data_IF_014766409150
#
_entry.id   IF_014766409150
#
_cell.length_a   1.000
_cell.length_b   1.000
_cell.length_c   1.000
_cell.angle_alpha   90.00
_cell.angle_beta   90.00
_cell.angle_gamma   90.00
#
_symmetry.space_group_name_H-M   'P 1'
#
loop_
_entity.id
_entity.type
_entity.pdbx_description
1 polymer ?
#
# COMPACT_ATOMS: atom_id res chain seq x y z
N UNK A 1 -6.58 -9.41 -6.14
CA UNK A 1 -8.06 -9.08 -5.43
C UNK A 1 -7.95 -8.05 -4.08
N UNK A 2 -7.05 -7.78 -3.45
CA UNK A 2 -6.71 -6.75 -2.82
C UNK A 2 -6.57 -5.11 -3.18
N UNK A 3 -6.12 -5.13 -4.88
CA UNK A 3 -5.71 -4.11 -5.91
C UNK A 3 -7.61 -4.00 -6.46
N UNK A 4 -8.31 -4.61 -6.76
CA UNK A 4 -9.74 -4.71 -6.98
C UNK A 4 -10.32 -4.26 -5.71
N UNK A 5 -10.42 -4.12 -4.34
CA UNK A 5 -10.92 -3.31 -3.56
C UNK A 5 -10.59 -2.00 -3.23
N UNK A 6 -8.63 -1.69 -3.69
CA UNK A 6 -8.55 -0.45 -3.54
C UNK A 6 -9.02 0.15 -5.04
N UNK A 7 -9.54 0.04 -5.56
CA UNK A 7 -10.30 0.39 -7.39
C UNK A 7 -11.25 0.84 -6.59
N UNK A 8 -12.32 -0.07 -6.23
CA UNK A 8 -13.47 0.35 -5.90
C UNK A 8 -13.96 1.12 -4.83
N UNK A 9 -12.72 1.16 -3.48
CA UNK A 9 -13.34 1.87 -2.70
C UNK A 9 -12.48 3.11 -2.66
N UNK A 10 -11.31 3.20 -3.42
CA UNK A 10 -10.69 4.36 -3.52
C UNK A 10 -9.16 4.83 -2.39
N UNK A 11 -8.96 3.68 -2.11
CA UNK A 11 -8.47 3.33 -0.66
C UNK A 11 -7.30 2.53 -0.51
N UNK A 12 -5.93 2.83 -0.22
CA UNK A 12 -5.16 2.26 0.05
C UNK A 12 -5.31 0.82 1.18
N UNK A 13 -4.95 0.07 0.67
CA UNK A 13 -5.30 -1.19 1.62
C UNK A 13 -4.29 -2.57 2.08
N UNK A 14 -3.04 -2.36 0.88
CA UNK A 14 -2.09 -3.29 0.86
C UNK A 14 -1.28 -2.39 1.94
N UNK A 15 -0.57 -3.48 2.58
CA UNK A 15 0.22 -3.04 4.11
C UNK A 15 -0.38 -2.80 5.58
N UNK A 16 -2.42 -2.80 4.91
CA UNK A 16 -2.90 -2.37 6.15
C UNK A 16 -3.50 -3.59 6.95
N UNK A 17 -2.62 -4.28 7.79
CA UNK A 17 -3.43 -5.20 8.59
C UNK A 17 -4.55 -6.14 9.21
N UNK A 18 -5.63 -4.59 9.35
CA UNK A 18 -6.60 -4.83 9.20
C UNK A 18 -7.68 -5.28 8.61
N UNK A 19 -7.03 -4.83 7.46
CA UNK A 19 -7.68 -5.14 5.81
C UNK A 19 -7.10 -6.69 5.52
N UNK A 20 -6.00 -6.78 5.36
CA UNK A 20 -5.79 -8.13 5.24
C UNK A 20 -5.68 -9.34 5.41
N UNK A 21 -5.56 -9.19 7.03
CA UNK A 21 -5.59 -10.40 7.54
C UNK A 21 -7.17 -11.08 7.38
N UNK A 22 -8.23 -10.27 7.51
CA UNK A 22 -9.60 -10.47 7.16
C UNK A 22 -9.56 -11.25 5.78
N UNK A 23 -8.95 -10.47 4.83
CA UNK A 23 -9.07 -11.11 3.33
C UNK A 23 -8.66 -12.24 3.00
N UNK A 24 -7.40 -12.70 3.63
CA UNK A 24 -6.14 -13.67 3.87
C UNK A 24 -7.25 -14.96 4.35
N UNK A 25 -7.89 -14.71 5.51
CA UNK A 25 -8.67 -15.59 5.98
C UNK A 25 -9.85 -15.95 5.39
N UNK A 26 -10.33 -15.22 5.17
CA UNK A 26 -11.52 -15.17 3.98
C UNK A 26 -11.18 -15.97 2.54
N UNK A 27 -10.61 -15.59 2.48
CA UNK A 27 -10.03 -16.62 1.20
C UNK A 27 -9.02 -17.95 1.52
N UNK A 28 -8.89 -18.35 2.30
CA UNK A 28 -8.36 -19.60 3.01
C UNK A 28 -9.31 -20.24 3.60
N UNK A 29 -10.38 -19.78 3.84
CA UNK A 29 -11.83 -20.25 4.22
C UNK A 29 -12.86 -20.79 3.16
N UNK A 30 -12.81 -19.61 2.09
CA UNK A 30 -13.58 -19.94 0.68
C UNK A 30 -12.80 -21.48 0.14
N UNK A 31 -11.39 -21.23 0.02
CA UNK A 31 -10.64 -21.99 -0.77
C UNK A 31 -10.74 -23.34 0.25
N UNK A 32 -10.70 -23.92 1.22
CA UNK A 32 -11.29 -25.26 2.18
C UNK A 32 -12.35 -25.50 2.03
N UNK A 33 -13.43 -24.76 1.65
CA UNK A 33 -15.22 -24.99 1.57
C UNK A 33 -15.51 -24.59 3.44
N UNK A 34 -14.85 -24.18 4.28
CA UNK A 34 -14.91 -24.45 5.71
C UNK A 34 -16.08 -23.25 5.84
N UNK A 35 -16.37 -22.46 4.69
CA UNK A 35 -17.15 -21.10 5.92
C UNK A 35 -18.25 -21.60 6.40
N UNK A 36 -19.02 -22.73 5.90
CA UNK A 36 -20.16 -23.57 6.29
C UNK A 36 -20.22 -23.85 8.18
N UNK A 37 -19.39 -24.37 8.33
CA UNK A 37 -18.65 -24.76 9.59
C UNK A 37 -18.18 -23.98 10.64
N UNK A 38 -17.50 -21.78 10.50
CA UNK A 38 -17.26 -21.69 11.22
C UNK A 38 -18.18 -20.77 11.83
N UNK A 39 -18.52 -20.93 13.23
CA UNK A 39 -19.11 -20.16 14.19
C UNK A 39 -19.02 -18.59 14.00
N UNK A 40 -19.54 -17.96 12.94
CA UNK A 40 -19.36 -16.78 13.40
C UNK A 40 -20.52 -16.14 14.86
N UNK A 41 -19.84 -15.41 15.56
CA UNK A 41 -20.78 -14.36 16.63
C UNK A 41 -21.76 -13.94 15.56
N UNK A 42 -22.77 -13.88 16.29
CA UNK A 42 -24.10 -12.78 15.71
C UNK A 42 -23.40 -11.17 15.98
N UNK A 43 -23.57 -10.62 14.41
CA UNK A 43 -22.94 -9.67 14.34
C UNK A 43 -24.18 -8.84 13.68
N UNK A 44 -24.99 -7.65 13.79
CA UNK A 44 -25.72 -6.71 12.94
C UNK A 44 -24.85 -5.75 12.27
N UNK A 45 -25.50 -5.58 11.21
CA UNK A 45 -24.52 -4.64 10.68
C UNK A 45 -25.51 -3.25 10.67
N UNK A 46 -24.56 -2.04 10.64
CA UNK A 46 -25.93 -1.09 11.08
C UNK A 46 -25.55 -0.83 8.95
N UNK A 47 -26.65 0.29 8.68
CA UNK A 47 -27.33 0.45 7.35
C UNK A 47 -25.98 0.79 6.49
N UNK A 48 -25.00 1.56 7.28
CA UNK A 48 -24.01 1.90 6.45
C UNK A 48 -22.97 0.78 5.90
N UNK A 49 -22.82 -0.36 6.78
CA UNK A 49 -22.32 -2.01 6.83
C UNK A 49 -22.86 -2.34 5.91
N UNK A 50 -24.34 -2.48 6.11
CA UNK A 50 -24.92 -3.55 4.44
C UNK A 50 -24.91 -2.81 3.33
N UNK A 51 -24.47 -0.93 3.24
CA UNK A 51 -24.34 -0.62 1.42
C UNK A 51 -22.91 -1.65 1.26
N UNK A 52 -21.86 -1.14 2.87
CA UNK A 52 -20.78 -2.05 2.20
C UNK A 52 -20.51 -3.34 1.50
N UNK A 53 -21.26 -4.24 2.17
CA UNK A 53 -21.89 -5.68 1.97
C UNK A 53 -21.72 -5.57 1.00
N UNK A 54 -23.22 -5.03 0.12
CA UNK A 54 -23.21 -5.07 -1.45
C UNK A 54 -22.24 -4.93 -2.26
N UNK A 55 -21.78 -3.91 -1.82
CA UNK A 55 -20.29 -3.23 -2.60
C UNK A 55 -19.31 -4.43 -2.82
N UNK A 56 -18.96 -5.20 -1.55
CA UNK A 56 -17.98 -6.08 -1.32
C UNK A 56 -18.19 -7.54 -2.09
N UNK A 57 -19.26 -7.70 -1.77
CA UNK A 57 -20.30 -8.95 -2.68
C UNK A 57 -19.73 -8.50 -4.41
N UNK A 58 -19.72 -7.40 -4.95
CA UNK A 58 -19.57 -7.34 -6.32
C UNK A 58 -18.26 -7.68 -6.80
N UNK A 59 -17.49 -6.84 -5.73
CA UNK A 59 -16.13 -7.29 -6.16
C UNK A 59 -15.45 -8.77 -5.64
N UNK A 60 -16.55 -9.63 -4.86
CA UNK A 60 -15.71 -10.77 -4.55
C UNK A 60 -16.17 -11.37 -6.11
N UNK A 61 -17.50 -11.07 -6.45
CA UNK A 61 -18.20 -11.59 -7.88
C UNK A 61 -17.03 -11.41 -9.08
N UNK A 62 -17.03 -9.93 -8.91
CA UNK A 62 -16.06 -10.05 -10.33
C UNK A 62 -14.16 -10.45 -10.14
N UNK A 63 -14.14 -10.66 -9.26
CA UNK A 63 -12.42 -11.39 -8.69
C UNK A 63 -12.54 -12.63 -9.19
N UNK A 64 -13.80 -13.42 -8.55
CA UNK A 64 -14.26 -14.68 -8.85
C UNK A 64 -14.52 -15.16 -10.88
N UNK A 65 -15.34 -14.17 -11.42
CA UNK A 65 -15.65 -14.25 -12.67
C UNK A 65 -14.38 -14.19 -13.68
N UNK A 66 -12.96 -13.22 -12.89
CA UNK A 66 -11.72 -13.29 -13.59
C UNK A 66 -10.52 -14.20 -13.55
N UNK A 67 -11.00 -15.00 -12.24
CA UNK A 67 -9.95 -16.29 -11.71
C UNK A 67 -10.21 -17.63 -12.55
N UNK A 68 -11.37 -18.01 -12.12
CA UNK A 68 -12.83 -18.88 -12.11
C UNK A 68 -13.60 -18.82 -12.82
N UNK A 69 -14.02 -18.05 -13.86
CA UNK A 69 -15.12 -18.08 -14.82
C UNK A 69 -16.23 -19.34 -14.84
N UNK A 70 -15.13 -20.53 -14.95
CA UNK A 70 -15.93 -22.10 -15.11
C UNK A 70 -16.63 -22.36 -13.55
N UNK A 71 -16.11 -22.40 -12.80
CA UNK A 71 -16.36 -22.88 -11.38
C UNK A 71 -17.64 -22.13 -10.72
N UNK A 72 -18.60 -23.15 -10.33
CA UNK A 72 -20.13 -22.60 -9.79
C UNK A 72 -20.14 -22.22 -8.33
N UNK A 73 -19.05 -22.21 -7.67
CA UNK A 73 -19.04 -21.95 -6.68
C UNK A 73 -19.84 -20.63 -6.08
N UNK A 74 -20.26 -20.24 -5.02
CA UNK A 74 -21.29 -19.05 -4.32
C UNK A 74 -20.51 -18.63 -3.38
N UNK A 75 -20.12 -17.64 -2.78
CA UNK A 75 -19.53 -16.83 -1.61
C UNK A 75 -20.78 -17.25 -0.52
N UNK A 76 -20.72 -17.63 0.49
CA UNK A 76 -21.53 -17.63 2.05
C UNK A 76 -21.57 -16.53 2.30
N UNK A 77 -23.03 -16.32 2.20
CA UNK A 77 -23.57 -14.35 2.33
C UNK A 77 -23.22 -14.05 3.70
N UNK A 78 -23.10 -15.58 4.84
CA UNK A 78 -22.85 -15.52 6.16
C UNK A 78 -21.57 -14.46 6.29
N UNK A 79 -20.29 -15.34 5.46
CA UNK A 79 -18.88 -15.15 5.44
C UNK A 79 -18.75 -13.77 5.07
N UNK A 80 -19.45 -13.48 3.92
CA UNK A 80 -19.09 -12.00 3.44
C UNK A 80 -19.68 -10.74 5.04
N UNK A 81 -20.91 -11.08 5.57
CA UNK A 81 -21.11 -10.09 6.35
C UNK A 81 -20.28 -10.11 6.94
N UNK A 82 -19.31 -11.33 8.09
CA UNK A 82 -18.48 -11.26 8.72
C UNK A 82 -17.14 -10.43 8.33
N UNK A 83 -16.81 -10.85 7.07
CA UNK A 83 -15.91 -9.94 6.77
C UNK A 83 -15.94 -8.70 6.46
N UNK A 84 -17.17 -7.86 5.98
CA UNK A 84 -17.59 -6.89 5.98
C UNK A 84 -17.65 -6.19 7.20
N UNK A 85 -18.14 -6.86 8.55
CA UNK A 85 -18.07 -6.31 9.68
C UNK A 85 -16.51 -5.91 10.57
N UNK A 86 -15.64 -6.94 9.81
CA UNK A 86 -14.29 -6.89 10.26
C UNK A 86 -13.45 -5.73 9.21
N UNK A 87 -13.71 -5.53 8.34
CA UNK A 87 -12.63 -4.49 7.48
C UNK A 87 -13.76 -2.79 7.11
N UNK A 88 -15.10 -2.78 8.00
CA UNK A 88 -15.63 -2.01 7.38
C UNK A 88 -15.03 -0.40 7.92
N UNK A 89 -14.32 -0.49 8.57
CA UNK A 89 -13.41 0.76 9.27
C UNK A 89 -12.65 1.03 8.24
N UNK A 90 -11.39 -0.44 7.85
CA UNK A 90 -10.55 0.49 6.57
C UNK A 90 -11.14 0.49 5.13
N UNK A 91 -12.52 0.12 5.07
CA UNK A 91 -12.99 0.25 3.59
C UNK A 91 -13.54 1.93 3.86
N UNK A 92 -14.09 2.59 4.91
CA UNK A 92 -14.77 3.80 5.20
C UNK A 92 -13.63 5.24 5.32
N UNK A 93 -12.59 4.67 6.31
CA UNK A 93 -11.82 5.56 6.75
C UNK A 93 -10.48 5.07 5.67
N UNK A 94 -10.44 6.54 4.65
CA UNK A 94 -9.22 6.05 3.55
C UNK A 94 -8.07 6.67 4.50
N UNK A 95 -7.18 5.83 4.78
CA UNK A 95 -5.96 6.16 4.73
C UNK A 95 -5.11 7.00 3.84
N UNK A 96 -4.76 8.33 4.06
CA UNK A 96 -4.11 9.06 2.91
C UNK A 96 -2.84 8.35 2.51
N UNK A 97 -2.83 7.99 1.12
CA UNK A 97 -1.92 6.84 0.88
C UNK A 97 -0.86 8.14 0.99
N UNK A 98 0.00 6.55 2.01
CA UNK A 98 1.18 6.91 2.67
C UNK A 98 2.47 7.57 1.75
N UNK A 99 2.62 8.54 1.26
CA UNK A 99 4.12 8.69 0.15
C UNK A 99 5.44 7.70 0.78
N UNK A 100 5.90 6.99 -0.31
CA UNK A 100 6.65 6.14 0.10
C UNK A 100 7.97 7.03 -0.50
N UNK A 101 9.09 6.68 0.57
CA UNK A 101 10.42 7.33 0.20
C UNK A 101 11.68 5.98 -0.01
N UNK A 102 12.28 5.84 -1.05
CA UNK A 102 12.93 5.13 -1.85
C UNK A 102 14.38 5.84 -1.49
N UNK A 103 15.23 4.92 -0.90
CA UNK A 103 16.51 5.54 -1.05
C UNK A 103 17.42 4.46 -1.68
N UNK A 104 18.68 5.46 -2.95
CA UNK A 104 19.29 4.80 -3.49
C UNK A 104 20.97 5.34 -3.22
N UNK A 105 21.61 4.27 -3.19
CA UNK A 105 23.08 4.52 -2.24
C UNK A 105 24.29 3.69 -2.56
N UNK A 106 25.42 4.26 -2.36
CA UNK A 106 26.44 3.37 -2.77
C UNK A 106 27.04 2.42 -1.32
N UNK A 107 26.21 2.38 -0.26
CA UNK A 107 26.62 1.92 0.43
C UNK A 107 25.48 1.53 1.72
N UNK A 108 25.70 1.09 2.76
CA UNK A 108 24.82 0.43 3.74
C UNK A 108 25.06 1.85 4.97
N UNK A 109 26.27 2.52 4.96
CA UNK A 109 26.17 3.28 5.54
C UNK A 109 25.48 5.06 5.04
N UNK A 110 25.56 4.72 3.84
CA UNK A 110 24.89 5.90 3.49
C UNK A 110 23.27 5.84 3.47
N UNK A 111 22.60 4.49 3.30
CA UNK A 111 21.26 4.11 3.77
C UNK A 111 20.82 4.37 4.94
N UNK A 112 21.66 4.21 5.62
CA UNK A 112 21.70 4.33 7.34
C UNK A 112 21.56 5.92 7.67
N UNK A 113 22.07 6.77 7.65
CA UNK A 113 22.51 7.94 7.39
C UNK A 113 21.22 8.51 7.04
N UNK A 114 20.77 8.45 5.49
CA UNK A 114 20.01 9.23 5.18
C UNK A 114 18.32 8.84 5.38
N UNK A 115 18.28 7.53 5.70
CA UNK A 115 17.29 7.04 6.82
C UNK A 115 16.98 7.75 7.85
N UNK A 116 18.00 7.65 8.84
CA UNK A 116 17.94 8.46 10.15
C UNK A 116 17.69 9.71 10.03
N UNK A 117 18.01 10.48 9.01
CA UNK A 117 17.42 12.15 8.62
C UNK A 117 16.39 11.98 8.52
N UNK A 118 15.60 11.35 7.12
CA UNK A 118 14.58 11.49 7.02
C UNK A 118 13.10 11.37 7.90
N UNK A 119 13.75 10.20 8.71
CA UNK A 119 13.05 10.08 9.98
C UNK A 119 13.03 11.04 10.60
N UNK A 120 13.73 11.70 11.22
CA UNK A 120 14.00 12.92 11.82
C UNK A 120 13.09 14.13 11.51
N UNK A 121 13.00 14.04 9.86
CA UNK A 121 11.81 15.26 9.42
C UNK A 121 10.86 15.22 8.74
N UNK A 122 10.30 13.76 8.44
CA UNK A 122 9.37 13.19 8.19
C UNK A 122 8.45 13.02 8.82
N UNK A 123 6.75 13.05 8.52
CA UNK A 123 5.41 12.81 9.97
C UNK A 123 5.38 11.55 9.04
N UNK A 124 5.80 10.20 9.97
CA UNK A 124 5.31 9.24 9.65
C UNK A 124 4.01 8.86 9.34
N UNK A 125 3.19 9.48 9.93
CA UNK A 125 1.51 9.26 9.57
C UNK A 125 1.32 9.44 8.19
N UNK A 126 2.05 10.34 7.55
CA UNK A 126 1.98 10.54 5.71
C UNK A 126 3.28 9.80 5.39
N UNK A 127 3.65 9.71 5.93
CA UNK A 127 5.22 9.01 4.81
C UNK A 127 5.78 7.72 5.29
N UNK A 128 6.59 6.73 4.71
CA UNK A 128 6.96 5.44 5.02
C UNK A 128 8.09 5.58 4.04
N UNK A 129 9.59 4.94 4.95
CA UNK A 129 10.37 4.94 4.15
C UNK A 129 10.77 3.45 3.86
N UNK A 130 11.16 3.22 2.44
CA UNK A 130 11.42 1.65 2.17
C UNK A 130 12.84 0.87 2.53
N UNK A 131 12.28 -0.20 3.36
CA UNK A 131 13.57 -0.49 3.98
C UNK A 131 14.32 -1.26 3.28
N UNK A 132 14.11 -2.05 1.93
CA UNK A 132 14.73 -2.34 0.53
C UNK A 132 16.51 -1.68 0.94
N UNK A 133 17.62 -1.93 0.52
CA UNK A 133 18.50 -1.52 0.08
C UNK A 133 18.95 -1.22 -1.02
N UNK A 134 17.99 -0.49 -1.97
CA UNK A 134 18.78 -0.22 -3.55
C UNK A 134 20.23 0.12 -3.70
N UNK A 135 21.15 -0.12 -4.70
CA UNK A 135 22.17 0.09 -5.25
C UNK A 135 22.42 0.90 -6.29
N UNK A 136 21.11 0.34 -7.03
CA UNK A 136 20.98 1.68 -8.22
C UNK A 136 19.50 1.64 -8.37
N UNK A 137 18.99 2.61 -9.37
CA UNK A 137 17.97 3.13 -9.51
C UNK A 137 17.55 1.97 -10.73
N UNK A 138 18.21 1.66 -11.40
CA UNK A 138 17.91 0.47 -11.84
C UNK A 138 17.05 -1.07 -11.08
N UNK A 139 16.91 -1.22 -9.97
CA UNK A 139 16.70 -1.99 -8.73
C UNK A 139 15.47 -1.60 -8.19
N UNK A 140 14.56 -0.37 -8.48
CA UNK A 140 13.28 -0.36 -8.08
C UNK A 140 12.38 -1.16 -8.49
N UNK A 141 11.65 -1.07 -7.72
CA UNK A 141 10.74 -2.27 -8.05
C UNK A 141 9.91 -1.56 -9.55
N UNK A 142 8.77 -1.69 -10.38
CA UNK A 142 8.16 -1.38 -11.12
C UNK A 142 6.81 -0.99 -10.59
N UNK A 143 6.58 -1.26 -9.49
CA UNK A 143 5.20 -0.49 -8.80
C UNK A 143 5.71 0.56 -8.32
N UNK A 144 6.32 1.10 -8.14
CA UNK A 144 6.27 2.20 -7.35
C UNK A 144 5.62 3.32 -7.97
N UNK A 145 5.47 3.45 -9.10
CA UNK A 145 4.65 4.40 -9.54
C UNK A 145 3.12 4.12 -9.03
N UNK A 146 2.66 3.02 -8.80
CA UNK A 146 1.25 3.13 -8.43
C UNK A 146 1.34 3.67 -6.90
N UNK A 147 2.60 4.20 -5.97
CA UNK A 147 2.20 5.32 -4.74
C UNK A 147 2.60 6.41 -5.19
N UNK A 148 2.14 7.41 -4.26
CA UNK A 148 2.62 8.69 -4.18
C UNK A 148 4.41 8.51 -3.91
N UNK A 149 5.62 8.67 -5.02
CA UNK A 149 6.56 7.78 -4.11
C UNK A 149 7.73 9.29 -4.24
N UNK A 150 8.49 9.91 -3.86
CA UNK A 150 10.13 10.22 -3.58
C UNK A 150 11.55 9.37 -3.38
N UNK A 151 12.06 9.43 -4.87
CA UNK A 151 13.53 8.81 -4.92
C UNK A 151 14.48 9.99 -4.44
N UNK A 152 15.14 9.48 -3.73
CA UNK A 152 16.16 9.79 -2.77
C UNK A 152 17.44 9.58 -3.24
N UNK A 153 18.50 9.65 -4.42
CA UNK A 153 19.26 9.30 -5.07
C UNK A 153 20.75 9.71 -4.28
N UNK A 154 21.67 8.67 -4.24
CA UNK A 154 23.21 9.52 -3.58
C UNK A 154 23.82 9.98 -5.35
N UNK A 155 24.33 11.34 -5.14
CA UNK A 155 24.96 10.91 -6.34
C UNK A 155 26.09 10.39 -7.02
N UNK A 156 26.99 9.52 -5.77
CA UNK A 156 27.69 9.11 -5.93
C UNK A 156 27.58 7.49 -7.18
N UNK A 157 25.95 7.28 -6.77
CA UNK A 157 25.10 6.33 -7.97
C UNK A 157 24.34 6.77 -8.87
N UNK A 158 24.88 7.83 -8.95
CA UNK A 158 23.54 8.71 -10.17
C UNK A 158 23.73 8.52 -11.65
N UNK A 159 23.42 7.64 -12.51
CA UNK A 159 23.99 7.74 -13.90
C UNK A 159 22.92 8.35 -14.48
N UNK A 160 24.00 9.10 -15.53
CA UNK A 160 22.75 10.00 -17.05
C UNK A 160 21.21 9.46 -17.24
N UNK A 161 21.38 8.18 -17.61
CA UNK A 161 20.24 7.50 -17.72
C UNK A 161 19.20 7.67 -16.65
N UNK A 162 19.57 7.65 -15.40
CA UNK A 162 18.62 7.89 -14.23
C UNK A 162 18.36 9.31 -13.96
N UNK A 163 18.97 10.36 -14.45
CA UNK A 163 18.68 11.39 -14.24
C UNK A 163 16.92 12.03 -14.52
N UNK A 164 16.81 11.55 -15.33
CA UNK A 164 15.14 11.62 -15.92
C UNK A 164 14.00 10.95 -15.22
N UNK A 165 14.67 10.36 -14.13
CA UNK A 165 13.65 9.75 -13.29
C UNK A 165 13.06 10.36 -12.63
N UNK A 166 11.45 10.38 -12.98
CA UNK A 166 10.56 11.15 -12.22
C UNK A 166 10.43 11.16 -10.44
N UNK A 167 10.28 12.28 -9.95
CA UNK A 167 10.67 12.17 -8.43
C UNK A 167 11.62 11.77 -7.61
N UNK A 168 12.38 11.64 -8.64
CA UNK A 168 14.05 11.63 -8.27
C UNK A 168 14.66 12.73 -7.37
N UNK A 169 15.39 12.90 -6.83
CA UNK A 169 16.16 13.89 -6.11
C UNK A 169 17.18 13.39 -5.51
N UNK A 170 18.42 14.10 -6.10
CA UNK A 170 20.04 14.03 -5.67
C UNK A 170 20.25 14.47 -4.17
N UNK A 171 20.94 13.61 -3.57
CA UNK A 171 21.34 13.54 -2.41
C UNK A 171 22.87 13.52 -2.36
N UNK A 172 23.72 14.39 -1.14
CA UNK A 172 24.55 13.66 -1.00
C UNK A 172 25.34 13.96 0.50
N UNK A 173 26.14 13.24 0.89
CA UNK A 173 26.77 13.32 2.36
C UNK A 173 27.33 14.90 2.59
N UNK A 174 27.91 15.64 1.52
CA UNK A 174 28.46 17.02 1.66
C UNK A 174 27.55 17.96 1.90
N UNK A 175 26.55 17.82 0.89
CA UNK A 175 25.19 19.19 0.75
C UNK A 175 24.06 18.78 1.36
N UNK A 176 23.93 17.52 2.64
CA UNK A 176 22.81 16.82 2.89
C UNK A 176 21.90 17.97 3.61
N UNK A 177 22.29 18.79 4.10
CA UNK A 177 21.10 20.11 4.54
C UNK A 177 20.74 20.70 3.16
N UNK A 178 21.15 21.35 2.47
CA UNK A 178 20.92 21.86 0.95
C UNK A 178 19.60 21.34 0.67
N UNK A 179 19.95 19.61 0.16
CA UNK A 179 19.34 18.92 -0.81
C UNK A 179 18.08 18.31 0.21
N UNK A 180 18.29 17.94 1.26
CA UNK A 180 17.09 17.85 2.68
C UNK A 180 15.80 18.66 2.09
N UNK A 181 16.32 20.14 2.01
CA UNK A 181 15.79 21.27 2.19
C UNK A 181 14.87 21.44 0.82
N UNK A 182 15.24 20.61 -0.03
CA UNK A 182 14.55 20.57 -1.35
C UNK A 182 14.23 19.33 -1.80
N UNK A 183 14.00 18.14 -1.22
CA UNK A 183 13.61 17.25 -1.28
C UNK A 183 12.45 17.40 -0.44
N UNK A 184 12.09 17.90 0.92
CA UNK A 184 11.20 18.46 1.83
C UNK A 184 9.80 19.22 1.00
N UNK A 185 10.70 20.34 0.07
CA UNK A 185 9.46 21.29 -0.01
C UNK A 185 9.19 20.70 -1.16
N UNK A 186 9.95 19.74 -2.24
CA UNK A 186 8.76 19.23 -3.15
C UNK A 186 7.95 18.18 -2.54
N UNK A 187 8.10 17.47 -1.62
CA UNK A 187 7.36 16.53 -1.25
C UNK A 187 6.13 17.20 -0.29
N UNK A 188 6.21 18.61 -0.35
CA UNK A 188 4.81 19.60 0.47
C UNK A 188 3.69 19.59 -0.59
N UNK A 189 4.92 19.91 -1.93
CA UNK A 189 3.97 20.80 -3.45
C UNK A 189 3.49 19.42 -3.85
N UNK A 190 4.14 18.19 -3.90
CA UNK A 190 3.58 16.97 -4.28
C UNK A 190 2.13 16.51 -3.37
N UNK A 191 1.46 17.76 -2.82
CA UNK A 191 0.28 17.56 -1.92
C UNK A 191 -1.01 18.14 -2.42
N UNK A 192 -1.17 18.61 -3.60
CA UNK A 192 -1.67 19.45 -4.26
C UNK A 192 -2.24 18.61 -5.23
#
# INVERSE_FOLDING_TARGET
MIFQFEEEFQNSLFHQMIFERPLITFCYSTWNNVQNFLLYRHHYLNSKQLQLKKTIKKVFQQWKDQVWPEISFTFNDLAIEWFTSQVASSLVFKEKQKRVFFIVAESEESHILYREILNHWLNLDYNTIDSYLYYSVEELPAYINRNPHIIVCDRSVLTPSAADTPNLFPISRFSIREDLKVILSESLNLVK
#
